data_IF_266840059574
#
_entry.id   IF_266840059574
#
_cell.length_a   1.000
_cell.length_b   1.000
_cell.length_c   1.000
_cell.angle_alpha   90.00
_cell.angle_beta   90.00
_cell.angle_gamma   90.00
#
_symmetry.space_group_name_H-M   'P 1'
#
loop_
_entity.id
_entity.type
_entity.pdbx_description
1 polymer ?
#
# COMPACT_ATOMS: atom_id res chain seq x y z
N UNK A 1 10.17 15.63 -2.21
CA UNK A 1 11.14 14.92 -3.12
C UNK A 1 10.28 13.76 -4.45
N UNK A 2 10.74 14.35 -5.66
CA UNK A 2 10.03 13.29 -6.96
C UNK A 2 10.70 12.88 -6.51
N UNK A 3 10.48 11.25 -7.52
CA UNK A 3 10.42 9.76 -7.98
C UNK A 3 11.74 9.83 -8.52
N UNK A 4 12.24 11.18 -8.71
CA UNK A 4 12.70 11.27 -10.07
C UNK A 4 14.25 10.13 -10.27
N UNK A 5 14.50 9.58 -9.11
CA UNK A 5 15.72 8.93 -9.38
C UNK A 5 15.18 7.58 -9.33
N UNK A 6 14.37 7.03 -9.40
CA UNK A 6 13.81 5.55 -9.31
C UNK A 6 13.88 4.97 -10.77
N UNK A 7 14.62 3.69 -10.67
CA UNK A 7 14.39 2.65 -11.58
C UNK A 7 12.88 2.53 -12.33
N UNK A 8 13.01 2.31 -14.12
CA UNK A 8 11.55 2.86 -14.82
C UNK A 8 10.90 1.38 -14.10
N UNK A 9 11.12 0.12 -13.85
CA UNK A 9 10.54 -0.72 -13.42
C UNK A 9 9.61 -0.56 -11.99
N UNK A 10 9.84 0.44 -10.84
CA UNK A 10 9.67 0.94 -9.77
C UNK A 10 8.44 1.81 -9.66
N UNK A 11 8.62 2.38 -11.14
CA UNK A 11 7.55 3.47 -11.42
C UNK A 11 6.60 2.95 -11.91
N UNK A 12 6.80 1.79 -12.80
CA UNK A 12 5.54 1.13 -13.63
C UNK A 12 4.86 0.42 -12.11
N UNK A 13 5.81 -0.19 -11.48
CA UNK A 13 4.79 -1.17 -9.78
C UNK A 13 4.39 -0.35 -9.34
N UNK A 14 4.53 0.87 -9.34
CA UNK A 14 3.99 2.17 -8.43
C UNK A 14 3.20 2.79 -9.48
N UNK A 15 2.48 2.57 -10.25
CA UNK A 15 1.40 2.72 -10.97
C UNK A 15 0.31 1.70 -10.93
N UNK A 16 0.99 0.62 -11.28
CA UNK A 16 0.03 -0.74 -11.05
C UNK A 16 -0.78 -0.30 -9.55
N UNK A 17 0.28 -0.38 -8.28
CA UNK A 17 -0.70 -0.30 -7.33
C UNK A 17 -1.04 0.77 -7.26
N UNK A 18 -1.11 2.12 -7.99
CA UNK A 18 -1.90 3.24 -7.84
C UNK A 18 -3.60 2.93 -8.51
N UNK A 19 -3.23 2.62 -9.46
CA UNK A 19 -4.58 1.99 -10.63
C UNK A 19 -5.24 0.98 -9.50
N UNK A 20 -4.85 0.03 -8.95
CA UNK A 20 -5.49 -0.94 -7.75
C UNK A 20 -6.00 0.35 -6.91
N UNK A 21 -5.45 1.27 -5.91
CA UNK A 21 -5.65 1.46 -4.87
C UNK A 21 -7.01 2.70 -5.15
N UNK A 22 -6.70 3.53 -6.62
CA UNK A 22 -8.01 3.71 -6.96
C UNK A 22 -9.19 3.30 -7.60
N UNK A 23 -8.73 2.03 -7.70
CA UNK A 23 -10.24 1.14 -8.31
C UNK A 23 -11.13 1.14 -6.55
N UNK A 24 -10.41 0.92 -5.55
CA UNK A 24 -11.22 0.52 -3.91
C UNK A 24 -11.27 1.62 -3.35
N UNK A 25 -10.44 2.66 -4.11
CA UNK A 25 -10.79 4.25 -3.18
C UNK A 25 -10.01 4.75 -1.79
N UNK A 26 -8.89 3.65 -2.20
CA UNK A 26 -7.71 3.69 -1.17
C UNK A 26 -6.17 4.79 -1.51
N UNK A 27 -6.32 5.42 -0.46
CA UNK A 27 -4.83 6.07 -0.47
C UNK A 27 -4.07 5.79 -0.87
N UNK A 28 -2.65 6.15 -1.71
CA UNK A 28 -1.40 5.69 -1.77
C UNK A 28 -0.87 5.74 -0.06
N UNK A 29 -1.43 6.22 0.27
CA UNK A 29 -0.14 6.16 2.40
C UNK A 29 -1.19 5.23 2.93
N UNK A 30 -2.37 4.82 2.85
CA UNK A 30 -3.48 3.29 3.26
C UNK A 30 -2.57 2.32 2.61
N UNK A 31 -2.41 2.33 1.09
CA UNK A 31 -1.91 1.43 0.14
C UNK A 31 -0.69 0.82 0.56
N UNK A 32 0.53 1.83 1.09
CA UNK A 32 1.64 1.62 1.76
C UNK A 32 1.83 0.83 2.97
N UNK A 33 0.62 0.63 3.80
CA UNK A 33 0.63 -0.19 4.87
C UNK A 33 0.34 -1.88 4.11
N UNK A 34 0.43 -2.33 2.78
CA UNK A 34 0.57 -3.16 2.28
C UNK A 34 2.23 -3.82 3.28
N UNK A 35 2.68 -3.05 2.27
CA UNK A 35 4.28 -3.56 2.33
C UNK A 35 4.86 -4.23 3.45
N UNK A 36 4.54 -3.57 5.03
CA UNK A 36 5.17 -4.17 6.15
C UNK A 36 3.78 -5.49 6.60
N UNK A 37 3.09 -5.29 6.40
CA UNK A 37 1.40 -6.16 6.53
C UNK A 37 2.04 -7.66 5.65
N UNK A 38 2.41 -7.61 4.31
CA UNK A 38 3.14 -9.27 3.88
C UNK A 38 4.01 -9.62 4.35
N UNK A 39 4.73 -9.68 4.96
CA UNK A 39 5.47 -9.79 5.96
C UNK A 39 4.71 -11.17 6.55
N UNK A 40 4.78 -12.69 7.18
CA UNK A 40 4.29 -13.62 7.54
C UNK A 40 4.41 -12.74 9.33
N UNK A 41 5.87 -12.68 9.56
CA UNK A 41 6.60 -11.86 10.64
C UNK A 41 5.91 -11.05 11.48
N UNK A 42 5.11 -10.10 11.00
CA UNK A 42 4.10 -8.88 11.06
C UNK A 42 2.51 -9.17 11.26
N UNK A 43 2.50 -9.26 12.56
CA UNK A 43 0.94 -9.72 13.33
C UNK A 43 -0.01 -8.17 13.42
N UNK A 44 0.79 -6.81 13.21
CA UNK A 44 -0.10 -5.78 12.94
C UNK A 44 0.52 -4.44 12.55
N UNK A 45 0.34 -3.44 12.14
CA UNK A 45 0.80 -2.44 11.92
C UNK A 45 0.02 -1.00 12.04
N UNK A 46 -0.10 -0.40 13.78
CA UNK A 46 -0.34 0.64 13.89
C UNK A 46 -0.07 2.06 13.51
N UNK A 47 -0.60 2.86 12.02
CA UNK A 47 -0.02 4.21 11.59
C UNK A 47 -0.21 4.94 13.06
N UNK A 48 0.69 6.01 13.36
CA UNK A 48 0.25 6.79 13.90
C UNK A 48 -0.21 8.17 12.99
N UNK A 49 -1.07 8.92 14.00
CA UNK A 49 -1.92 10.15 13.73
C UNK A 49 -1.37 11.32 14.24
N UNK A 50 -0.53 11.65 13.75
CA UNK A 50 -0.16 13.39 13.88
C UNK A 50 -1.42 14.50 14.71
N UNK A 51 -2.92 13.89 14.33
CA UNK A 51 -3.87 14.61 14.95
C UNK A 51 -4.65 14.19 15.19
N UNK A 52 -5.83 14.02 16.22
CA UNK A 52 -6.53 13.36 16.78
C UNK A 52 -7.83 13.38 16.03
N UNK A 53 -7.88 14.52 15.25
CA UNK A 53 -9.21 13.79 14.37
C UNK A 53 -8.41 13.17 13.41
N UNK A 54 -7.61 12.56 12.79
CA UNK A 54 -7.67 11.68 12.16
C UNK A 54 -8.06 10.53 12.45
N UNK A 55 -8.86 9.58 12.13
CA UNK A 55 -9.15 8.44 11.70
C UNK A 55 -8.09 7.34 10.77
N UNK A 56 -8.23 6.38 11.22
CA UNK A 56 -7.65 5.17 10.46
C UNK A 56 -8.68 5.51 9.20
N UNK A 57 -7.87 5.17 7.57
CA UNK A 57 -8.34 4.92 6.53
C UNK A 57 -8.72 2.98 7.09
N UNK A 58 -10.27 2.92 6.58
CA UNK A 58 -10.57 1.17 6.33
C UNK A 58 -10.28 0.61 4.73
N UNK A 59 -9.17 -0.11 5.16
CA UNK A 59 -8.27 -0.65 4.05
C UNK A 59 -9.49 -1.88 3.67
N UNK A 60 -9.89 -2.59 2.25
CA UNK A 60 -11.02 -3.74 1.89
C UNK A 60 -10.04 -4.60 1.94
N UNK A 61 -10.80 -5.51 2.34
CA UNK A 61 -9.58 -6.98 1.77
C UNK A 61 -9.45 -7.39 0.76
N UNK A 62 -10.62 -7.17 -0.25
CA UNK A 62 -10.69 -7.06 -1.79
C UNK A 62 -9.17 -6.13 -2.37
N UNK A 63 -8.57 -5.27 -1.83
CA UNK A 63 -7.27 -4.41 -1.93
C UNK A 63 -6.07 -5.51 -1.94
N UNK A 64 -6.07 -5.57 -0.77
CA UNK A 64 -5.46 -6.64 -0.27
C UNK A 64 -4.81 -7.56 -1.19
N UNK A 65 -5.97 -8.43 -1.49
CA UNK A 65 -6.15 -9.76 -2.36
C UNK A 65 -5.72 -9.43 -3.61
N UNK A 66 -6.02 -8.09 -4.47
CA UNK A 66 -5.96 -7.63 -6.26
C UNK A 66 -3.92 -7.42 -5.32
N UNK A 67 -3.80 -6.22 -4.41
CA UNK A 67 -2.11 -6.29 -4.57
C UNK A 67 -1.58 -7.32 -4.87
N UNK A 68 -1.75 -8.97 -3.43
CA UNK A 68 -0.80 -9.59 -3.41
C UNK A 68 -0.83 -10.70 -4.94
N UNK A 69 -2.48 -10.90 -5.56
CA UNK A 69 -2.29 -11.19 -6.98
C UNK A 69 -1.91 -11.01 -8.07
N UNK A 70 -1.41 -9.55 -7.80
CA UNK A 70 -0.47 -8.69 -9.04
C UNK A 70 1.09 -9.02 -8.59
N UNK A 71 1.59 -9.51 -7.03
CA UNK A 71 2.88 -9.67 -7.23
C UNK A 71 3.49 -8.10 -7.29
N UNK A 72 2.74 -7.43 -6.51
CA UNK A 72 3.42 -5.75 -5.88
C UNK A 72 3.80 -6.08 -4.59
N UNK A 73 3.33 -6.31 -3.56
CA UNK A 73 4.01 -7.12 -2.59
C UNK A 73 4.33 -8.78 -2.36
N UNK A 74 5.70 -8.76 -1.68
CA UNK A 74 6.27 -10.24 -1.74
C UNK A 74 5.46 -10.48 0.13
N UNK A 75 4.87 -11.77 0.17
CA UNK A 75 4.90 -12.13 1.70
C UNK A 75 5.94 -12.28 1.85
N UNK A 76 7.38 -13.09 0.96
CA UNK A 76 8.36 -13.38 2.04
C UNK A 76 8.44 -14.75 1.66
#
# INVERSE_FOLDING_TARGET
>A
MPLASAAPAILDELAWIKAIADRHGVSMKAAGLQFPLANPAVAAVIPGASQPSRLPEIIPRAFSQDVSHAGLVDPG
#
